data_IF_515146757597
#
_entry.id   IF_515146757597
#
_cell.length_a   1.000
_cell.length_b   1.000
_cell.length_c   1.000
_cell.angle_alpha   90.00
_cell.angle_beta   90.00
_cell.angle_gamma   90.00
#
_symmetry.space_group_name_H-M   'P 1'
#
loop_
_entity.id
_entity.type
_entity.pdbx_description
1 polymer ?
#
# COMPACT_ATOMS: atom_id res chain seq x y z
N UNK A 1 -17.95 5.75 -57.47
CA UNK A 1 -17.30 4.73 -56.47
C UNK A 1 -17.82 5.85 -55.48
N UNK A 2 -18.28 5.70 -54.68
CA UNK A 2 -18.24 5.89 -53.10
C UNK A 2 -17.77 5.18 -52.03
N UNK A 3 -16.76 6.28 -52.07
CA UNK A 3 -15.73 5.38 -50.31
C UNK A 3 -16.55 5.69 -49.48
N UNK A 4 -17.23 4.71 -48.59
CA UNK A 4 -17.85 5.00 -47.40
C UNK A 4 -16.78 5.36 -46.70
N UNK A 5 -17.72 6.05 -45.15
CA UNK A 5 -16.19 6.56 -44.25
C UNK A 5 -16.01 5.18 -43.56
N UNK A 6 -14.34 5.65 -43.40
CA UNK A 6 -13.75 4.41 -42.87
C UNK A 6 -14.08 4.46 -41.37
N UNK A 7 -14.71 3.01 -40.78
CA UNK A 7 -14.88 3.29 -39.62
C UNK A 7 -13.68 3.91 -38.41
N UNK A 8 -14.06 4.50 -37.49
CA UNK A 8 -13.02 5.12 -36.65
C UNK A 8 -12.34 3.92 -35.90
N UNK A 9 -11.21 3.84 -35.97
CA UNK A 9 -9.74 3.15 -35.60
C UNK A 9 -10.61 2.61 -33.83
N UNK A 10 -10.39 1.29 -33.86
CA UNK A 10 -10.57 0.91 -32.64
C UNK A 10 -9.56 0.21 -31.80
N UNK A 11 -9.77 0.59 -30.34
CA UNK A 11 -9.32 0.77 -29.31
C UNK A 11 -9.02 -0.52 -28.25
N UNK A 12 -8.25 -0.65 -27.57
CA UNK A 12 -8.79 -1.41 -26.39
C UNK A 12 -9.00 -0.88 -25.42
N UNK A 13 -10.02 -1.79 -24.71
CA UNK A 13 -10.54 -0.41 -23.73
C UNK A 13 -10.19 0.10 -22.22
N UNK A 14 -8.95 -0.92 -22.08
CA UNK A 14 -8.10 -0.85 -21.25
C UNK A 14 -6.95 0.57 -21.35
N UNK A 15 -6.91 0.32 -22.54
CA UNK A 15 -5.46 2.10 -23.10
C UNK A 15 -6.86 2.37 -23.39
N UNK A 16 -7.67 2.75 -23.94
CA UNK A 16 -8.72 3.92 -24.09
C UNK A 16 -9.42 4.81 -23.16
N UNK A 17 -9.45 4.16 -21.70
CA UNK A 17 -9.59 4.54 -20.62
C UNK A 17 -8.30 5.12 -19.78
N UNK A 18 -7.53 4.86 -20.29
CA UNK A 18 -6.17 5.73 -19.95
C UNK A 18 -5.93 6.88 -20.68
N UNK A 19 -6.18 6.73 -22.07
CA UNK A 19 -5.82 8.14 -22.92
C UNK A 19 -7.47 8.88 -22.67
N UNK A 20 -8.30 8.47 -22.27
CA UNK A 20 -9.47 9.91 -21.85
C UNK A 20 -9.26 10.51 -20.26
N UNK A 21 -7.98 9.64 -19.42
CA UNK A 21 -8.03 10.25 -17.99
C UNK A 21 -8.90 9.24 -17.23
N UNK A 22 -9.68 8.49 -17.80
CA UNK A 22 -10.71 8.58 -16.95
C UNK A 22 -10.08 7.22 -15.98
N UNK A 23 -8.88 6.52 -16.02
CA UNK A 23 -8.24 5.54 -15.27
C UNK A 23 -6.73 6.13 -15.52
N UNK A 24 -6.16 6.31 -14.26
CA UNK A 24 -4.54 6.46 -14.41
C UNK A 24 -3.95 5.65 -14.91
N UNK A 25 -3.82 4.28 -14.84
CA UNK A 25 -3.16 3.60 -15.48
C UNK A 25 -3.89 1.89 -16.01
N UNK A 26 -3.21 1.24 -16.85
CA UNK A 26 -3.69 0.38 -17.59
C UNK A 26 -3.54 -1.05 -16.57
N UNK A 27 -2.93 -1.26 -15.70
CA UNK A 27 -3.15 -2.14 -14.85
C UNK A 27 -4.26 -1.87 -13.89
N UNK A 28 -5.02 -0.37 -13.20
CA UNK A 28 -5.79 -0.29 -12.69
C UNK A 28 -7.49 -0.44 -13.38
N UNK A 29 -7.23 -0.16 -15.06
CA UNK A 29 -8.48 -0.09 -15.62
C UNK A 29 -8.79 -1.33 -16.36
N UNK A 30 -7.65 -2.67 -16.51
CA UNK A 30 -7.90 -4.34 -16.12
C UNK A 30 -8.17 -4.59 -15.03
N UNK A 31 -8.37 -4.36 -14.07
CA UNK A 31 -8.76 -4.79 -12.51
C UNK A 31 -10.30 -4.09 -12.86
N UNK A 32 -10.60 -2.90 -12.80
CA UNK A 32 -11.74 -2.39 -12.52
C UNK A 32 -12.92 -2.78 -13.58
N UNK A 33 -12.14 -3.22 -14.91
CA UNK A 33 -13.15 -3.75 -16.28
C UNK A 33 -13.69 -5.24 -15.73
N UNK A 34 -12.22 -5.79 -15.00
CA UNK A 34 -12.77 -7.27 -14.61
C UNK A 34 -13.25 -7.62 -13.40
N UNK A 35 -13.62 -7.10 -12.36
CA UNK A 35 -14.68 -6.29 -11.40
C UNK A 35 -15.85 -5.59 -11.46
N UNK A 36 -16.34 -5.69 -13.01
CA UNK A 36 -17.34 -4.90 -13.56
C UNK A 36 -18.29 -3.83 -13.35
N UNK A 37 -16.58 -2.80 -12.88
CA UNK A 37 -16.62 -1.78 -12.61
C UNK A 37 -16.49 -0.34 -13.59
N UNK A 38 -17.02 -1.24 -14.82
CA UNK A 38 -16.25 -0.28 -16.04
C UNK A 38 -18.32 -0.34 -17.33
N UNK A 39 -18.43 0.52 -17.45
CA UNK A 39 -19.77 0.89 -18.51
C UNK A 39 -18.98 1.05 -19.44
N UNK A 40 -19.82 0.32 -20.99
CA UNK A 40 -19.35 0.89 -22.11
C UNK A 40 -20.53 0.93 -22.44
N UNK A 41 -20.99 2.31 -23.39
CA UNK A 41 -22.79 2.61 -23.93
C UNK A 41 -23.82 2.38 -22.69
N UNK A 42 -23.46 2.57 -21.15
CA UNK A 42 -24.16 2.37 -20.64
C UNK A 42 -24.17 0.71 -20.04
N UNK A 43 -23.63 -0.25 -20.71
CA UNK A 43 -23.44 -2.16 -20.42
C UNK A 43 -22.26 -1.94 -19.78
N UNK A 44 -22.22 -2.69 -18.33
CA UNK A 44 -21.02 -3.62 -17.87
C UNK A 44 -20.10 -4.61 -18.71
N UNK A 45 -18.98 -4.17 -18.69
CA UNK A 45 -17.65 -4.95 -19.48
C UNK A 45 -16.85 -5.43 -18.36
N UNK A 46 -16.49 -6.14 -19.01
CA UNK A 46 -15.47 -7.30 -18.11
C UNK A 46 -14.48 -7.75 -18.64
N UNK A 47 -14.21 -7.36 -19.81
CA UNK A 47 -13.32 -8.27 -20.67
C UNK A 47 -11.83 -6.67 -21.10
N UNK A 48 -10.73 -6.51 -20.96
CA UNK A 48 -10.04 -5.51 -20.80
C UNK A 48 -9.67 -5.04 -22.15
N UNK A 49 -9.91 -6.33 -23.11
CA UNK A 49 -9.43 -6.25 -24.58
C UNK A 49 -10.77 -6.37 -25.24
N UNK A 50 -12.10 -5.86 -24.61
CA UNK A 50 -12.93 -5.25 -25.65
C UNK A 50 -12.34 -4.14 -26.68
N UNK A 51 -13.20 -4.01 -27.52
CA UNK A 51 -12.93 -3.00 -28.83
C UNK A 51 -13.90 -1.66 -28.76
N UNK A 52 -13.08 -0.53 -28.42
CA UNK A 52 -14.22 0.41 -28.60
C UNK A 52 -13.43 1.53 -29.24
N UNK A 53 -14.38 2.54 -29.83
CA UNK A 53 -14.12 3.64 -30.73
C UNK A 53 -13.85 4.74 -29.62
N UNK A 54 -13.26 6.00 -30.50
CA UNK A 54 -12.69 6.85 -29.48
C UNK A 54 -14.47 7.74 -29.02
N UNK A 55 -15.38 7.64 -29.83
CA UNK A 55 -17.02 8.48 -29.44
C UNK A 55 -17.88 7.06 -28.74
N UNK A 56 -17.12 5.63 -28.29
CA UNK A 56 -17.80 5.57 -27.68
C UNK A 56 -18.38 5.50 -26.31
N UNK A 57 -19.39 5.96 -25.54
CA UNK A 57 -19.66 6.18 -23.85
C UNK A 57 -18.48 5.25 -23.46
N UNK A 58 -17.86 6.19 -22.44
CA UNK A 58 -17.33 5.49 -21.10
C UNK A 58 -17.13 6.06 -19.73
N UNK A 59 -17.76 4.92 -19.29
CA UNK A 59 -17.77 5.34 -17.51
C UNK A 59 -17.06 3.96 -16.53
N UNK A 60 -15.85 4.89 -15.93
CA UNK A 60 -15.28 3.81 -14.90
C UNK A 60 -15.78 4.37 -13.42
N UNK A 61 -15.72 3.50 -12.19
CA UNK A 61 -15.68 3.93 -11.29
C UNK A 61 -14.38 4.38 -10.48
N UNK A 62 -14.82 5.69 -9.72
CA UNK A 62 -13.95 6.26 -8.62
C UNK A 62 -13.06 5.41 -8.04
N UNK A 63 -12.03 5.15 -7.93
CA UNK A 63 -11.15 5.06 -6.96
C UNK A 63 -10.52 5.87 -6.71
N UNK A 64 -11.37 5.99 -4.85
CA UNK A 64 -10.78 7.02 -4.30
C UNK A 64 -9.16 6.88 -3.47
N UNK A 65 -8.70 5.69 -3.92
CA UNK A 65 -7.10 5.68 -3.37
C UNK A 65 -6.14 5.14 -4.36
N UNK A 66 -4.94 5.73 -3.75
CA UNK A 66 -3.77 5.95 -5.23
C UNK A 66 -3.41 4.50 -5.17
N UNK A 67 -3.70 3.66 -4.43
CA UNK A 67 -3.81 2.07 -4.77
C UNK A 67 -4.41 1.15 -3.83
N UNK A 68 -4.22 -0.42 -3.62
CA UNK A 68 -4.91 -1.13 -2.75
C UNK A 68 -4.18 -1.64 -1.42
N UNK A 69 -3.15 -1.03 -1.13
CA UNK A 69 -2.67 -0.05 0.06
C UNK A 69 -3.13 0.24 0.62
N UNK A 70 -4.67 1.23 0.81
CA UNK A 70 -4.94 1.80 1.39
C UNK A 70 -5.93 1.11 1.97
N UNK A 71 -7.04 0.33 1.49
CA UNK A 71 -7.72 -0.77 1.96
C UNK A 71 -7.17 -1.74 2.68
N UNK A 72 -5.78 -2.03 2.70
CA UNK A 72 -5.25 -2.52 3.54
C UNK A 72 -4.86 -2.00 5.20
N UNK A 73 -4.46 -0.55 4.98
CA UNK A 73 -4.29 0.13 6.39
C UNK A 73 -5.39 0.74 7.00
N UNK A 74 -6.33 1.00 5.87
CA UNK A 74 -7.88 1.34 6.60
C UNK A 74 -8.43 0.20 7.63
N UNK A 75 -8.44 -0.98 6.98
CA UNK A 75 -8.65 -2.45 8.44
C UNK A 75 -7.95 -2.33 9.01
N UNK A 76 -6.66 -2.03 8.90
CA UNK A 76 -5.56 -2.45 10.11
C UNK A 76 -5.55 -1.24 11.43
N UNK A 77 -6.29 -0.36 10.62
CA UNK A 77 -6.70 1.12 11.82
C UNK A 77 -8.05 0.90 12.46
N UNK A 78 -8.95 0.46 11.36
CA UNK A 78 -9.95 0.10 12.22
C UNK A 78 -10.20 -1.37 12.89
N UNK A 79 -9.51 -2.10 12.79
CA UNK A 79 -9.38 -3.49 13.48
C UNK A 79 -9.08 -3.44 14.62
N UNK A 80 -8.13 -2.35 14.79
CA UNK A 80 -7.14 -2.69 16.02
C UNK A 80 -7.42 -1.12 16.43
N UNK A 81 -8.55 -0.29 16.31
CA UNK A 81 -8.36 1.09 17.14
C UNK A 81 -7.65 1.70 17.49
N UNK A 82 -6.68 1.95 15.61
CA UNK A 82 -5.78 3.03 16.00
C UNK A 82 -6.21 4.17 15.66
N UNK A 83 -5.83 5.26 16.30
CA UNK A 83 -6.08 6.65 16.10
C UNK A 83 -4.91 7.03 15.16
N UNK A 84 -4.45 7.93 14.39
CA UNK A 84 -3.85 8.79 13.58
C UNK A 84 -3.22 9.80 14.34
N UNK A 85 -1.85 10.08 14.63
CA UNK A 85 -1.72 11.60 15.30
C UNK A 85 -1.25 11.82 14.17
N UNK A 86 -0.93 13.09 14.78
CA UNK A 86 -0.20 14.28 13.71
C UNK A 86 0.65 14.16 12.68
N UNK A 87 1.93 13.53 13.15
CA UNK A 87 2.80 12.96 12.87
C UNK A 87 3.53 11.65 12.20
N UNK A 88 4.03 11.08 11.26
CA UNK A 88 3.62 9.81 11.10
C UNK A 88 4.42 9.61 9.59
N UNK A 89 5.32 8.40 10.29
CA UNK A 89 6.45 7.63 9.11
C UNK A 89 5.50 6.85 8.18
N UNK A 90 5.86 6.85 7.02
CA UNK A 90 5.10 5.87 6.54
C UNK A 90 6.43 5.21 5.68
N UNK A 91 6.74 3.92 6.52
CA UNK A 91 7.82 2.85 6.04
C UNK A 91 7.44 2.19 4.73
N UNK A 92 8.13 2.38 3.90
CA UNK A 92 7.56 1.81 2.36
C UNK A 92 6.31 2.43 1.66
N UNK A 93 6.23 3.28 1.47
CA UNK A 93 5.55 4.67 0.91
C UNK A 93 4.96 4.12 -0.31
N UNK A 94 6.12 3.81 -1.52
CA UNK A 94 5.68 3.34 -2.37
C UNK A 94 4.62 4.06 -3.46
N UNK A 95 3.64 3.47 -3.79
CA UNK A 95 2.64 4.52 -4.94
C UNK A 95 1.91 5.71 -4.00
N UNK A 96 1.93 5.50 -2.57
CA UNK A 96 1.37 6.69 -1.39
C UNK A 96 0.24 5.79 -0.05
N UNK A 97 -0.48 4.34 -0.80
CA UNK A 97 -1.24 4.14 0.18
C UNK A 97 -1.76 4.47 1.29
N UNK A 98 -0.64 4.41 1.80
CA UNK A 98 -0.91 4.51 3.20
C UNK A 98 -0.44 6.15 3.39
N UNK A 99 0.18 6.53 2.78
CA UNK A 99 0.51 8.05 3.18
C UNK A 99 -1.38 8.53 3.20
N UNK A 100 -1.70 8.56 1.97
CA UNK A 100 -3.00 9.06 1.62
C UNK A 100 -4.01 8.82 2.73
N UNK A 101 -3.97 7.10 3.71
CA UNK A 101 -4.66 7.38 4.11
C UNK A 101 -4.74 8.22 5.76
N UNK A 102 -3.43 7.99 6.13
CA UNK A 102 -2.93 8.58 7.24
C UNK A 102 -3.51 10.09 7.23
N UNK A 103 -2.95 10.81 5.95
CA UNK A 103 -3.42 12.58 5.70
C UNK A 103 -5.12 12.60 5.94
N UNK A 104 -5.57 11.27 5.53
CA UNK A 104 -7.11 11.35 5.22
C UNK A 104 -7.92 10.95 6.59
N UNK A 105 -6.85 10.42 7.86
CA UNK A 105 -7.33 10.15 9.03
C UNK A 105 -7.03 11.47 10.01
N UNK A 106 -6.46 12.52 9.74
CA UNK A 106 -5.49 13.61 10.08
C UNK A 106 -4.43 13.81 10.29
N UNK A 107 -3.65 13.13 9.67
CA UNK A 107 -1.86 13.58 9.92
C UNK A 107 -1.91 14.93 9.04
N UNK A 108 -1.22 15.82 9.93
CA UNK A 108 -0.62 17.00 9.51
C UNK A 108 0.67 17.02 9.13
N UNK A 109 1.32 16.04 8.93
CA UNK A 109 2.71 15.59 8.70
C UNK A 109 2.77 14.17 8.33
N UNK A 110 3.51 14.00 6.98
CA UNK A 110 4.00 12.88 6.52
C UNK A 110 5.30 12.51 6.59
N UNK A 111 6.12 11.89 6.57
CA UNK A 111 7.67 11.01 6.26
C UNK A 111 7.42 9.86 5.23
N UNK A 112 7.31 10.26 4.33
CA UNK A 112 6.71 9.16 3.07
C UNK A 112 8.10 8.20 2.76
N UNK A 113 8.92 7.50 2.94
CA UNK A 113 10.26 6.73 2.63
C UNK A 113 9.91 5.20 1.92
N UNK A 114 10.69 5.80 0.82
CA UNK A 114 10.69 4.72 -0.27
C UNK A 114 11.95 4.32 -1.09
N UNK A 115 12.67 3.41 -0.92
CA UNK A 115 13.91 2.57 -1.56
C UNK A 115 13.73 2.88 -2.89
N UNK A 116 12.43 3.04 -3.63
CA UNK A 116 12.26 2.99 -5.27
C UNK A 116 12.72 4.78 -5.70
N UNK A 117 11.85 4.70 -6.78
CA UNK A 117 11.64 6.06 -7.24
C UNK A 117 10.73 6.69 -7.98
N UNK A 118 9.95 7.48 -8.06
CA UNK A 118 9.17 8.17 -9.07
C UNK A 118 8.17 7.37 -8.73
N UNK A 119 7.50 6.65 -8.13
CA UNK A 119 6.25 6.25 -7.52
C UNK A 119 5.02 6.11 -7.19
N UNK A 120 5.69 7.14 -6.36
CA UNK A 120 4.44 8.16 -5.68
C UNK A 120 3.30 8.76 -6.74
N UNK A 121 1.85 8.75 -6.47
CA UNK A 121 1.32 9.21 -7.19
C UNK A 121 1.53 11.15 -6.80
N UNK A 122 0.89 11.62 -8.13
CA UNK A 122 1.50 12.96 -8.05
C UNK A 122 1.07 13.84 -7.17
N UNK A 123 -0.16 13.74 -7.01
CA UNK A 123 -1.53 14.00 -5.97
C UNK A 123 -1.13 14.11 -4.43
N UNK A 124 -0.51 13.04 -4.19
CA UNK A 124 0.44 13.29 -2.92
C UNK A 124 2.04 13.55 -2.69
N UNK A 125 2.67 13.30 -3.67
CA UNK A 125 3.72 14.18 -3.69
C UNK A 125 4.16 15.83 -4.01
N UNK A 126 3.38 16.10 -4.41
CA UNK A 126 2.68 17.76 -4.24
C UNK A 126 1.91 17.96 -2.95
N UNK A 127 1.42 17.61 -2.01
CA UNK A 127 0.72 17.56 -1.27
C UNK A 127 1.61 18.23 0.08
N UNK A 128 1.73 19.38 0.70
CA UNK A 128 2.77 20.31 1.30
C UNK A 128 3.11 19.17 2.51
N UNK A 129 2.11 18.35 2.84
CA UNK A 129 2.14 17.93 4.49
C UNK A 129 3.08 16.85 4.00
N UNK A 130 3.50 15.97 2.77
CA UNK A 130 4.25 14.90 2.52
C UNK A 130 5.33 15.26 2.35
N UNK A 131 6.77 14.57 3.36
CA UNK A 131 8.24 15.30 2.84
C UNK A 131 8.60 13.62 2.69
N UNK A 132 8.45 13.32 1.09
CA UNK A 132 9.19 12.54 0.31
C UNK A 132 10.60 12.05 0.43
N UNK A 133 11.00 11.20 0.89
CA UNK A 133 12.63 10.58 0.83
C UNK A 133 12.82 9.36 0.27
N UNK A 134 13.25 9.35 -1.28
CA UNK A 134 13.01 8.21 -2.38
C UNK A 134 14.57 7.97 -2.33
N UNK A 135 14.78 6.85 -2.54
CA UNK A 135 16.32 5.70 -2.68
C UNK A 135 16.70 5.54 -1.08
N UNK A 136 16.04 5.36 -0.03
CA UNK A 136 16.50 5.52 0.73
C UNK A 136 16.14 4.21 1.55
N UNK A 137 17.14 3.46 2.89
CA UNK A 137 17.02 2.14 2.63
C UNK A 137 16.48 2.45 4.29
N UNK A 138 15.69 1.76 4.48
CA UNK A 138 14.86 1.70 5.72
C UNK A 138 15.69 1.52 6.67
N UNK A 139 16.65 0.51 6.57
CA UNK A 139 18.01 -0.04 7.52
C UNK A 139 18.80 1.24 7.72
N UNK A 140 19.00 1.80 7.10
CA UNK A 140 19.76 3.02 6.91
C UNK A 140 18.70 4.46 8.06
N UNK A 141 17.84 4.53 7.87
CA UNK A 141 16.93 5.69 8.51
C UNK A 141 17.42 6.11 9.71
N UNK A 142 17.53 7.82 9.96
CA UNK A 142 17.88 8.14 10.70
C UNK A 142 17.01 9.20 10.91
N UNK A 143 17.26 10.26 12.11
CA UNK A 143 16.66 11.01 12.94
C UNK A 143 16.85 12.74 11.66
N UNK A 144 17.62 12.55 10.97
CA UNK A 144 17.80 13.79 10.03
C UNK A 144 17.07 13.65 8.72
N UNK A 145 16.56 12.40 8.38
CA UNK A 145 16.05 11.92 7.25
C UNK A 145 14.43 12.52 7.55
N UNK A 146 14.00 12.44 8.82
CA UNK A 146 12.99 12.92 9.68
C UNK A 146 13.00 14.44 10.23
N UNK A 147 14.03 15.39 9.61
CA UNK A 147 14.62 16.39 9.79
C UNK A 147 14.63 16.78 11.14
N UNK A 148 15.30 15.42 11.83
CA UNK A 148 15.32 15.71 13.29
C UNK A 148 14.28 15.80 14.15
N UNK A 149 12.85 14.94 13.71
CA UNK A 149 11.50 15.18 14.52
C UNK A 149 11.21 13.41 14.78
N UNK A 150 11.42 12.77 15.93
CA UNK A 150 11.12 11.57 15.77
C UNK A 150 9.49 11.74 15.85
N UNK A 151 8.50 10.49 15.62
CA UNK A 151 7.19 10.36 14.92
C UNK A 151 6.25 10.00 16.19
N UNK A 152 5.42 9.91 15.64
CA UNK A 152 4.02 9.58 16.61
C UNK A 152 3.86 7.78 16.30
N UNK A 153 3.58 8.02 14.88
CA UNK A 153 3.39 6.65 14.52
C UNK A 153 3.98 6.44 13.18
N UNK A 154 4.34 4.84 13.45
CA UNK A 154 5.22 4.56 12.47
C UNK A 154 3.73 3.47 11.69
N UNK A 155 3.22 3.75 10.63
CA UNK A 155 2.89 2.71 9.78
C UNK A 155 3.78 1.94 8.30
N UNK A 156 3.73 0.75 8.03
CA UNK A 156 4.62 0.30 7.50
C UNK A 156 3.89 -0.97 6.14
N UNK A 157 4.22 -0.97 5.29
CA UNK A 157 4.08 -1.92 4.04
C UNK A 157 5.68 -2.51 3.37
N UNK A 158 6.41 -2.87 3.56
CA UNK A 158 7.56 -2.74 3.42
C UNK A 158 7.49 -4.52 2.42
N UNK A 159 7.88 -4.76 1.56
CA UNK A 159 8.48 -5.87 0.45
C UNK A 159 9.73 -6.40 0.17
N UNK A 160 9.84 -7.27 0.39
CA UNK A 160 11.14 -8.14 0.08
C UNK A 160 12.65 -7.94 1.14
N UNK A 161 12.10 -7.80 2.31
CA UNK A 161 13.00 -7.26 3.48
C UNK A 161 11.94 -8.15 4.45
N UNK A 162 12.85 -8.82 5.52
CA UNK A 162 12.03 -8.91 6.98
C UNK A 162 11.83 -7.99 7.80
N UNK A 163 10.82 -7.61 8.31
CA UNK A 163 10.48 -6.45 9.40
C UNK A 163 11.53 -6.28 10.49
N UNK A 164 12.02 -7.73 10.91
CA UNK A 164 12.77 -7.99 12.21
C UNK A 164 14.13 -7.13 12.02
N UNK A 165 14.40 -6.79 10.58
CA UNK A 165 15.53 -6.24 10.03
C UNK A 165 15.34 -4.86 10.16
N UNK A 166 14.01 -4.12 10.31
CA UNK A 166 13.96 -2.36 9.99
C UNK A 166 13.59 -2.54 11.79
N UNK A 167 13.09 -3.60 12.57
CA UNK A 167 12.47 -2.24 13.71
C UNK A 167 13.76 -1.56 14.74
N UNK A 168 14.50 -2.01 14.36
CA UNK A 168 15.91 -1.08 15.28
C UNK A 168 16.08 -0.08 14.71
N UNK A 169 16.26 0.57 13.54
CA UNK A 169 15.76 1.77 12.95
C UNK A 169 14.68 2.13 12.97
N UNK A 170 13.37 1.78 12.72
CA UNK A 170 11.83 2.52 13.17
C UNK A 170 12.14 2.58 14.40
N UNK A 171 12.18 1.78 15.46
CA UNK A 171 12.16 2.05 17.04
C UNK A 171 13.14 4.02 16.82
N UNK A 172 14.61 3.21 16.61
CA UNK A 172 15.28 5.44 16.86
C UNK A 172 14.55 6.54 16.30
N UNK A 173 13.77 6.22 15.17
CA UNK A 173 12.83 7.48 14.87
C UNK A 173 11.72 7.67 15.51
N UNK A 174 11.21 7.13 16.73
CA UNK A 174 10.10 6.99 17.43
C UNK A 174 10.66 8.16 18.80
N UNK A 175 9.70 8.33 19.53
CA UNK A 175 10.29 8.77 21.07
C UNK A 175 9.07 7.76 21.71
N UNK A 176 8.89 7.87 23.45
CA UNK A 176 8.34 7.56 24.13
C UNK A 176 6.93 7.65 23.84
N UNK A 177 5.58 6.78 24.00
CA UNK A 177 4.57 6.67 23.93
C UNK A 177 3.85 6.50 22.54
N UNK A 178 4.97 6.44 21.19
CA UNK A 178 5.00 6.29 19.95
C UNK A 178 4.58 4.82 19.71
N UNK A 179 3.60 4.81 19.07
CA UNK A 179 2.93 3.69 18.10
C UNK A 179 3.49 3.08 16.96
N UNK A 180 3.79 2.08 16.35
CA UNK A 180 3.93 1.23 14.58
C UNK A 180 2.48 -0.01 14.60
N UNK A 181 2.26 0.20 13.69
CA UNK A 181 1.03 -0.58 13.00
C UNK A 181 2.08 -1.12 11.86
N UNK A 182 2.66 -2.37 11.41
CA UNK A 182 2.98 -2.43 11.08
C UNK A 182 2.45 -4.17 10.31
N UNK A 183 2.51 -4.08 8.78
CA UNK A 183 1.74 -4.60 7.64
C UNK A 183 2.86 -5.83 7.88
N UNK A 184 2.96 -7.56 8.15
CA UNK A 184 3.74 -8.40 8.61
C UNK A 184 3.16 -9.11 7.29
N UNK A 185 4.39 -9.52 6.48
CA UNK A 185 4.18 -10.57 5.21
C UNK A 185 5.01 -11.70 5.29
N UNK A 186 4.21 -13.02 5.86
CA UNK A 186 5.09 -14.13 6.62
C UNK A 186 5.73 -14.78 5.11
N UNK A 187 5.54 -14.68 3.91
CA UNK A 187 6.97 -14.75 2.84
C UNK A 187 8.04 -13.98 2.87
N UNK A 188 7.90 -13.08 3.59
CA UNK A 188 9.22 -12.59 3.89
C UNK A 188 10.05 -12.78 5.30
N UNK A 189 9.08 -13.34 5.97
CA UNK A 189 9.84 -13.94 7.68
C UNK A 189 10.53 -15.24 7.52
N UNK A 190 9.25 -16.50 6.98
CA UNK A 190 9.83 -17.27 7.09
C UNK A 190 10.96 -17.83 5.89
N UNK A 191 11.49 -18.84 6.29
CA UNK A 191 12.70 -19.25 5.54
C UNK A 191 12.61 -19.81 4.05
N UNK A 192 13.17 -19.33 3.43
CA UNK A 192 12.82 -19.75 1.75
C UNK A 192 12.34 -21.28 1.65
N UNK A 193 12.85 -21.95 2.69
CA UNK A 193 12.46 -24.00 2.84
C UNK A 193 10.74 -24.17 2.99
N UNK A 194 10.18 -22.32 3.29
CA UNK A 194 9.22 -23.02 3.92
C UNK A 194 8.01 -22.13 3.02
N UNK A 195 8.38 -21.12 1.99
CA UNK A 195 8.13 -21.43 1.23
C UNK A 195 7.19 -21.81 -0.18
N UNK A 196 5.87 -21.88 -0.21
CA UNK A 196 5.43 -22.89 -0.93
C UNK A 196 5.84 -22.60 -2.45
N UNK A 197 4.65 -23.34 -3.25
CA UNK A 197 4.89 -22.77 -4.89
C UNK A 197 4.48 -20.98 -5.18
N UNK A 198 5.25 -20.60 -6.33
CA UNK A 198 5.16 -19.56 -6.03
C UNK A 198 5.20 -18.44 -4.87
N UNK A 199 5.88 -18.91 -3.63
CA UNK A 199 6.40 -18.06 -2.83
C UNK A 199 4.66 -17.65 -1.92
N UNK A 200 4.06 -18.46 -1.95
CA UNK A 200 3.27 -18.03 -1.27
C UNK A 200 3.23 -18.94 0.28
N UNK A 201 2.98 -18.65 1.29
CA UNK A 201 3.00 -19.37 3.00
C UNK A 201 1.38 -19.73 3.10
N UNK A 202 1.05 -20.85 3.16
CA UNK A 202 -0.55 -20.98 3.45
C UNK A 202 -0.44 -21.82 4.50
N UNK A 203 0.24 -22.68 5.17
CA UNK A 203 0.40 -23.11 6.41
C UNK A 203 0.19 -21.69 7.54
N UNK A 204 -1.05 -21.45 8.03
CA UNK A 204 -1.43 -21.27 9.49
C UNK A 204 -0.86 -21.02 10.88
N UNK A 205 -0.09 -22.53 10.27
CA UNK A 205 1.60 -22.24 11.75
C UNK A 205 2.67 -21.35 11.19
N UNK A 206 2.71 -21.21 9.54
CA UNK A 206 4.22 -20.87 9.87
C UNK A 206 3.76 -19.58 9.96
N UNK A 207 2.36 -18.58 9.26
CA UNK A 207 1.69 -17.41 9.41
C UNK A 207 1.85 -17.00 10.85
N UNK A 208 1.37 -18.00 11.53
CA UNK A 208 1.56 -17.34 12.97
C UNK A 208 3.12 -16.99 13.79
N UNK A 209 3.79 -18.14 13.16
CA UNK A 209 5.09 -18.07 13.32
C UNK A 209 5.90 -16.74 12.89
N UNK A 210 5.46 -16.53 12.08
CA UNK A 210 6.22 -15.11 11.32
C UNK A 210 5.38 -13.71 11.76
N UNK A 211 4.33 -13.63 12.73
CA UNK A 211 3.77 -13.17 13.47
C UNK A 211 4.61 -13.12 14.86
N UNK A 212 4.48 -13.71 15.44
CA UNK A 212 5.20 -14.34 16.53
C UNK A 212 6.71 -13.74 16.33
N UNK A 213 7.12 -14.09 15.30
CA UNK A 213 8.88 -13.53 15.35
C UNK A 213 8.66 -11.90 15.14
N UNK A 214 8.18 -11.07 14.76
CA UNK A 214 8.23 -10.02 14.32
C UNK A 214 7.61 -8.77 15.88
N UNK A 215 6.40 -9.97 16.60
CA UNK A 215 6.13 -9.44 18.12
C UNK A 215 7.42 -9.32 19.25
N UNK A 216 7.76 -11.01 18.99
CA UNK A 216 9.22 -10.67 20.05
C UNK A 216 10.16 -10.33 19.86
N UNK A 217 10.50 -9.98 18.64
CA UNK A 217 11.83 -8.85 17.96
C UNK A 217 11.46 -7.57 18.50
N UNK A 218 10.13 -7.24 18.51
CA UNK A 218 9.65 -5.73 19.17
C UNK A 218 9.42 -5.58 20.54
N UNK A 219 9.42 -6.76 21.07
CA UNK A 219 9.16 -7.13 22.42
C UNK A 219 10.42 -6.43 22.90
N UNK A 220 11.88 -7.44 22.28
CA UNK A 220 13.23 -7.36 23.02
C UNK A 220 13.50 -5.59 22.96
N UNK A 221 12.90 -4.80 21.76
CA UNK A 221 13.51 -3.02 21.58
C UNK A 221 12.50 -2.37 22.49
N UNK A 222 12.04 -3.19 23.53
CA UNK A 222 10.68 -2.52 24.56
C UNK A 222 9.41 -1.97 24.51
N UNK A 223 9.00 -2.87 22.86
CA UNK A 223 7.56 -2.07 22.54
C UNK A 223 6.57 -3.36 23.13
N UNK A 224 5.21 -3.14 23.85
CA UNK A 224 4.45 -4.23 23.96
C UNK A 224 3.45 -3.94 22.89
N UNK A 225 3.16 -5.24 22.26
CA UNK A 225 1.80 -5.76 21.74
C UNK A 225 0.46 -5.09 21.76
N UNK A 226 -0.05 -4.33 21.47
CA UNK A 226 -1.37 -3.85 21.79
C UNK A 226 -2.45 -4.87 20.83
N UNK A 227 -1.74 -5.45 19.57
CA UNK A 227 -3.03 -6.19 19.19
C UNK A 227 -2.25 -6.68 17.67
N UNK A 228 -2.68 -7.79 17.58
CA UNK A 228 -2.83 -8.13 15.74
C UNK A 228 -4.21 -8.53 15.08
N UNK A 229 -4.12 -8.05 13.58
CA UNK A 229 -5.33 -8.66 13.05
C UNK A 229 -4.92 -8.51 11.50
N UNK A 230 -5.63 -10.15 10.73
CA UNK A 230 -5.50 -10.34 9.55
C UNK A 230 -5.53 -9.12 8.30
N UNK A 231 -4.87 -8.86 7.62
CA UNK A 231 -5.16 -7.95 6.54
C UNK A 231 -6.41 -7.98 5.96
N UNK A 232 -7.59 -7.58 5.52
CA UNK A 232 -9.18 -7.36 4.85
C UNK A 232 -8.66 -8.18 4.05
N UNK A 233 -7.36 -7.68 2.67
CA UNK A 233 -7.35 -7.87 1.37
C UNK A 233 -5.81 -8.67 1.55
N UNK A 234 -5.69 -9.46 0.63
CA UNK A 234 -4.79 -10.51 0.64
C UNK A 234 -3.41 -9.64 -0.24
N UNK A 235 -2.17 -10.09 0.19
CA UNK A 235 -0.96 -9.76 -0.85
C UNK A 235 -1.54 -9.59 -2.50
N UNK A 236 -0.54 -9.25 -3.21
CA UNK A 236 -0.82 -9.23 -4.31
C UNK A 236 -0.38 -10.77 -5.23
N UNK A 237 -0.06 -12.09 -4.80
CA UNK A 237 0.90 -12.88 -5.06
C UNK A 237 -0.58 -13.68 -4.37
N UNK A 238 -1.47 -13.39 -3.50
CA UNK A 238 -2.39 -14.51 -2.73
C UNK A 238 -1.74 -14.54 -1.36
N UNK A 239 -0.69 -14.18 -0.90
CA UNK A 239 -0.25 -14.30 0.60
C UNK A 239 -1.76 -13.37 1.39
N UNK A 240 -2.01 -14.05 2.71
CA UNK A 240 -2.38 -13.55 3.60
C UNK A 240 -1.17 -12.76 4.82
N UNK A 241 -1.73 -11.72 5.21
CA UNK A 241 -0.96 -10.56 5.64
C UNK A 241 -1.43 -9.97 6.57
N UNK A 242 -0.95 -9.29 7.88
CA UNK A 242 -0.90 -9.58 9.12
C UNK A 242 -0.44 -8.29 10.03
N UNK A 243 -1.83 -7.30 10.33
CA UNK A 243 -1.64 -5.98 10.85
C UNK A 243 -0.69 -6.54 12.67
N UNK A 244 0.37 -5.98 12.93
CA UNK A 244 1.22 -6.18 14.27
C UNK A 244 1.01 -4.46 14.62
N UNK A 245 0.03 -4.34 15.74
CA UNK A 245 0.47 -2.98 16.52
C UNK A 245 0.77 -2.91 18.23
N UNK A 246 1.88 -2.11 17.92
CA UNK A 246 2.74 -2.09 19.13
C UNK A 246 2.60 -0.55 19.77
N UNK A 247 2.90 -0.51 20.84
CA UNK A 247 3.11 0.94 21.45
C UNK A 247 4.44 0.78 22.43
N UNK A 248 5.12 2.07 22.20
CA UNK A 248 6.48 2.14 22.92
C UNK A 248 5.95 2.21 24.71
N UNK A 249 6.46 1.51 25.74
CA UNK A 249 5.91 1.75 26.85
C UNK A 249 6.86 3.02 27.71
N UNK A 250 6.30 4.12 28.12
CA UNK A 250 6.40 5.23 28.82
C UNK A 250 7.72 4.80 30.20
#
# INVERSE_FOLDING_TARGET
>A
MSHGPRGAPMTRLDVELVSRDLVRSRTLAARLIKEGKVRVAGSVVTKPSTPVDAHTPLMAEQEPWVSRGAYKLLGGLDDLDVTVPPLVLDAGASTGGFTQVVLDRGAERVFAIDVGHGQMAPQLAEDPRVVMREGLNLRDLTLDDLDGQPVDLVVGDVSFISLTMLLEPLSAATHDASQMLLLVKPQFEVGRKDLGARGVVTDPKLQARAVDTVVSQASALGWTLMGTAPSRITGQDGNREFFVHVMRST
#
